data_IF_765466807962
#
_entry.id   IF_765466807962
#
_cell.length_a   1.000
_cell.length_b   1.000
_cell.length_c   1.000
_cell.angle_alpha   90.00
_cell.angle_beta   90.00
_cell.angle_gamma   90.00
#
_symmetry.space_group_name_H-M   'P 1'
#
loop_
_entity.id
_entity.type
_entity.pdbx_description
1 polymer ?
#
# COMPACT_ATOMS: atom_id res chain seq x y z
N UNK A 1 -6.31 -19.89 40.59
CA UNK A 1 -5.22 -19.44 39.68
C UNK A 1 -5.89 -20.31 38.39
N UNK A 2 -6.71 -19.87 37.48
CA UNK A 2 -6.78 -20.76 36.05
C UNK A 2 -6.79 -19.54 35.37
N UNK A 3 -5.44 -19.28 34.27
CA UNK A 3 -4.85 -18.76 33.19
C UNK A 3 -6.13 -18.96 31.50
N UNK A 4 -6.95 -18.36 31.97
CA UNK A 4 -7.77 -18.18 30.39
C UNK A 4 -6.86 -17.39 29.10
N UNK A 5 -5.78 -18.14 28.93
CA UNK A 5 -5.45 -17.36 27.45
C UNK A 5 -5.83 -18.41 26.67
N UNK A 6 -6.91 -18.50 25.88
CA UNK A 6 -7.06 -18.84 24.32
C UNK A 6 -8.05 -18.10 23.29
N UNK A 7 -7.33 -17.48 22.51
CA UNK A 7 -7.57 -17.11 21.03
C UNK A 7 -7.97 -15.24 21.27
N UNK A 8 -7.46 -14.43 21.89
CA UNK A 8 -7.23 -13.49 21.62
C UNK A 8 -6.31 -12.59 20.49
N UNK A 9 -6.63 -12.22 19.02
CA UNK A 9 -5.41 -11.37 18.26
C UNK A 9 -5.16 -10.37 19.08
N UNK A 10 -4.55 -9.55 19.19
CA UNK A 10 -4.44 -8.84 20.00
C UNK A 10 -4.60 -7.59 18.72
N UNK A 11 -4.99 -6.11 18.95
CA UNK A 11 -5.26 -4.98 18.47
C UNK A 11 -3.81 -4.48 17.92
N UNK A 12 -2.31 -5.09 18.43
CA UNK A 12 -0.84 -4.96 17.86
C UNK A 12 -0.79 -5.32 16.88
N UNK A 13 -0.89 -7.10 17.08
CA UNK A 13 -0.72 -7.85 15.57
C UNK A 13 -1.70 -7.39 14.50
N UNK A 14 -3.29 -7.08 15.17
CA UNK A 14 -3.71 -6.65 13.33
C UNK A 14 -3.06 -5.04 13.05
N UNK A 15 -2.22 -4.12 13.80
CA UNK A 15 -1.69 -3.32 13.74
C UNK A 15 -0.63 -3.51 12.50
N UNK A 16 0.15 -4.47 12.98
CA UNK A 16 0.98 -5.13 12.25
C UNK A 16 1.05 -5.16 10.89
N UNK A 17 -0.15 -6.51 10.77
CA UNK A 17 -0.37 -6.62 9.80
C UNK A 17 -0.53 -6.35 8.40
N UNK A 18 -1.71 -5.08 9.26
CA UNK A 18 -1.92 -4.20 8.69
C UNK A 18 -0.54 -3.42 8.09
N UNK A 19 -0.13 -2.92 8.71
CA UNK A 19 1.16 -2.47 7.96
C UNK A 19 1.73 -3.41 6.80
N UNK A 20 1.75 -4.38 6.80
CA UNK A 20 2.96 -5.19 5.93
C UNK A 20 1.74 -5.21 4.60
N UNK A 21 0.56 -5.54 4.88
CA UNK A 21 -0.45 -5.21 3.52
C UNK A 21 -0.39 -3.51 2.88
N UNK A 22 -0.22 -2.88 3.86
CA UNK A 22 0.05 -1.48 3.24
C UNK A 22 0.99 -1.45 3.14
N UNK A 23 1.87 -1.53 2.93
CA UNK A 23 3.85 -1.21 2.78
C UNK A 23 3.60 -1.55 1.21
N UNK A 24 3.19 -3.06 0.66
CA UNK A 24 3.05 -3.94 -0.39
C UNK A 24 1.95 -2.96 -1.49
N UNK A 25 1.23 -2.64 -0.97
CA UNK A 25 0.35 -1.58 -1.65
C UNK A 25 0.81 -0.24 -1.72
N UNK A 26 1.46 0.17 -1.07
CA UNK A 26 2.10 1.69 -1.35
C UNK A 26 3.70 1.37 -2.23
N UNK A 27 4.32 0.23 -2.04
CA UNK A 27 5.21 0.14 -3.06
C UNK A 27 4.63 0.24 -4.78
N UNK A 28 3.35 -0.74 -4.76
CA UNK A 28 2.80 -0.21 -6.32
C UNK A 28 2.08 1.00 -6.46
N UNK A 29 1.78 1.89 -5.72
CA UNK A 29 1.12 3.37 -5.76
C UNK A 29 2.38 4.20 -6.02
N UNK A 30 3.09 3.71 -5.17
CA UNK A 30 4.71 4.76 -5.36
C UNK A 30 5.82 4.62 -6.70
N UNK A 31 5.66 3.02 -6.74
CA UNK A 31 6.70 2.47 -7.64
C UNK A 31 6.05 1.61 -8.57
N UNK A 32 5.00 1.75 -9.05
CA UNK A 32 4.18 1.13 -10.00
C UNK A 32 4.64 0.87 -11.27
N UNK A 33 5.21 2.46 -11.87
CA UNK A 33 5.73 1.92 -13.11
C UNK A 33 7.68 1.16 -13.20
N UNK A 34 7.90 0.80 -12.11
CA UNK A 34 8.84 -0.25 -11.97
C UNK A 34 8.66 -1.35 -11.59
N UNK A 35 7.07 -1.76 -10.93
CA UNK A 35 6.66 -3.13 -10.89
C UNK A 35 5.72 -3.75 -11.62
N UNK A 36 4.88 -2.90 -12.46
CA UNK A 36 3.71 -3.03 -13.39
C UNK A 36 4.31 -3.47 -14.40
N UNK A 37 3.71 -4.59 -15.20
CA UNK A 37 4.32 -5.47 -16.29
C UNK A 37 3.93 -4.18 -17.57
N UNK A 38 2.30 -3.60 -17.74
CA UNK A 38 1.80 -3.22 -18.56
C UNK A 38 1.12 -1.43 -17.96
N UNK A 39 0.79 -0.56 -18.79
CA UNK A 39 0.03 0.39 -18.37
C UNK A 39 -1.15 -0.03 -18.38
N UNK A 40 -2.07 -0.99 -18.92
CA UNK A 40 -3.42 -1.61 -17.92
C UNK A 40 -3.60 -1.90 -17.05
N UNK A 41 -2.50 -2.59 -16.00
CA UNK A 41 -2.16 -2.89 -14.64
C UNK A 41 -2.36 -1.87 -14.01
N UNK A 42 -1.60 -0.95 -14.52
CA UNK A 42 -1.90 0.52 -13.36
C UNK A 42 -3.20 1.17 -13.47
N UNK A 43 -3.58 1.43 -14.64
CA UNK A 43 -5.05 1.87 -14.64
C UNK A 43 -6.46 0.89 -13.97
N UNK A 44 -5.99 -0.36 -13.72
CA UNK A 44 -6.76 -1.39 -13.08
C UNK A 44 -6.32 -1.20 -11.16
N UNK A 45 -4.93 -0.83 -11.32
CA UNK A 45 -4.27 -0.72 -9.71
C UNK A 45 -5.29 0.57 -9.34
N UNK A 46 -5.49 1.84 -9.89
CA UNK A 46 -6.00 2.85 -9.39
C UNK A 46 -7.95 2.77 -9.43
N UNK A 47 -8.12 2.38 -10.54
CA UNK A 47 -9.41 2.03 -10.56
C UNK A 47 -9.94 1.31 -9.39
N UNK A 48 -9.25 -0.33 -9.20
CA UNK A 48 -9.75 -0.90 -7.43
C UNK A 48 -9.51 0.30 -6.24
N UNK A 49 -8.26 1.13 -6.40
CA UNK A 49 -8.55 2.04 -5.35
C UNK A 49 -9.57 2.58 -5.56
N UNK A 50 -10.17 3.14 -6.46
CA UNK A 50 -11.33 4.21 -6.78
C UNK A 50 -12.48 3.45 -5.84
N UNK A 51 -12.94 2.31 -6.33
CA UNK A 51 -13.69 1.27 -5.64
C UNK A 51 -13.66 1.14 -3.90
N UNK A 52 -12.16 0.96 -3.79
CA UNK A 52 -12.01 0.87 -2.67
C UNK A 52 -12.07 1.73 -1.89
N UNK A 53 -12.87 3.15 -2.02
CA UNK A 53 -12.32 4.29 -1.33
C UNK A 53 -12.64 4.54 -0.11
N UNK A 54 -14.12 3.56 0.33
CA UNK A 54 -14.62 3.68 1.33
C UNK A 54 -13.64 2.75 2.37
N UNK A 55 -13.56 1.98 1.91
CA UNK A 55 -12.44 0.97 2.83
C UNK A 55 -11.30 1.49 3.48
N UNK A 56 -10.84 1.86 2.45
CA UNK A 56 -9.63 2.70 2.86
C UNK A 56 -9.93 3.54 3.88
N UNK A 57 -10.73 4.86 3.96
CA UNK A 57 -11.61 5.50 4.92
C UNK A 57 -11.48 4.64 6.36
N UNK A 58 -12.01 3.99 6.07
CA UNK A 58 -12.68 2.71 7.27
C UNK A 58 -11.56 2.40 7.99
N UNK A 59 -10.45 1.89 7.85
CA UNK A 59 -8.72 1.74 7.76
C UNK A 59 -8.46 3.18 8.48
N UNK A 60 -8.34 4.21 7.84
CA UNK A 60 -8.01 5.04 7.84
C UNK A 60 -8.69 5.90 9.43
N UNK A 61 -9.92 5.68 9.85
CA UNK A 61 -10.23 6.08 10.65
C UNK A 61 -9.70 5.11 12.44
N UNK A 62 -10.07 3.79 11.40
CA UNK A 62 -9.53 2.82 12.92
C UNK A 62 -8.27 3.40 13.19
N UNK A 63 -7.32 3.77 12.68
CA UNK A 63 -5.65 3.79 12.48
C UNK A 63 -5.64 5.22 13.66
N UNK A 64 -6.80 6.17 13.08
CA UNK A 64 -6.84 7.36 14.05
C UNK A 64 -7.48 7.08 14.98
N UNK A 65 -8.15 5.98 15.56
CA UNK A 65 -8.73 5.96 16.94
C UNK A 65 -7.87 4.77 17.76
N UNK A 66 -7.07 4.20 17.27
CA UNK A 66 -5.70 3.60 17.91
C UNK A 66 -4.65 4.28 17.90
N UNK A 67 -4.55 5.54 17.19
CA UNK A 67 -3.42 6.81 17.61
C UNK A 67 -4.11 7.78 18.74
N UNK A 68 -5.27 7.30 19.55
CA UNK A 68 -5.33 8.66 20.09
C UNK A 68 -5.22 7.92 21.41
N UNK A 69 -5.27 6.23 21.35
CA UNK A 69 -5.20 5.72 22.67
C UNK A 69 -3.44 6.37 23.70
N UNK A 70 -3.57 5.52 24.79
CA UNK A 70 -3.07 6.02 25.62
C UNK A 70 -1.88 5.24 25.96
N UNK A 71 -1.79 4.21 25.14
CA UNK A 71 -0.73 3.23 25.25
C UNK A 71 0.25 3.17 24.19
N UNK A 72 1.20 3.76 24.18
CA UNK A 72 2.42 4.06 23.75
C UNK A 72 3.16 3.74 22.50
N UNK A 73 3.28 2.54 22.81
CA UNK A 73 3.45 1.65 21.77
C UNK A 73 2.39 1.20 20.56
N UNK A 74 1.34 1.11 20.77
CA UNK A 74 -0.07 1.11 20.03
C UNK A 74 -0.45 2.05 19.23
N UNK A 75 -0.34 3.51 19.53
CA UNK A 75 0.03 4.98 19.38
C UNK A 75 1.12 4.79 18.34
N UNK A 76 2.33 4.54 18.44
CA UNK A 76 3.89 4.57 17.34
C UNK A 76 3.29 3.92 16.53
N UNK A 77 2.75 2.56 16.59
CA UNK A 77 2.54 1.65 15.68
C UNK A 77 1.14 2.52 14.74
N UNK A 78 0.70 2.74 15.05
CA UNK A 78 -0.65 3.02 14.16
C UNK A 78 -0.39 4.72 13.50
N UNK A 79 0.45 5.59 14.03
CA UNK A 79 0.64 7.00 13.41
C UNK A 79 1.75 6.13 12.37
N UNK A 80 2.50 5.38 12.34
CA UNK A 80 3.62 4.89 11.99
C UNK A 80 2.91 4.38 10.01
N UNK A 81 1.40 3.33 10.75
CA UNK A 81 0.48 3.08 9.59
C UNK A 81 -0.09 4.04 8.77
N UNK A 82 -0.46 5.46 9.60
CA UNK A 82 -1.36 6.39 8.80
C UNK A 82 -0.51 6.70 7.87
N UNK A 83 1.00 7.38 8.43
CA UNK A 83 1.62 7.44 7.53
C UNK A 83 2.02 6.42 5.88
N UNK A 84 2.21 5.61 6.01
CA UNK A 84 2.10 4.82 5.25
C UNK A 84 1.05 4.56 4.14
N UNK A 85 -0.33 4.48 5.15
CA UNK A 85 -1.59 4.59 4.46
C UNK A 85 -1.69 6.29 3.52
N UNK A 86 -0.69 6.93 3.35
CA UNK A 86 -1.57 8.39 3.24
C UNK A 86 -1.45 8.69 1.62
N UNK A 87 -0.42 7.91 0.77
CA UNK A 87 -0.18 7.84 -0.62
C UNK A 87 -1.34 7.30 -0.98
N UNK A 88 -1.83 5.94 -1.21
CA UNK A 88 -3.09 5.04 -1.76
C UNK A 88 -4.58 5.78 -0.80
N UNK A 89 -4.47 6.58 0.56
CA UNK A 89 -5.35 7.27 0.34
C UNK A 89 -5.63 8.48 -0.36
N UNK A 90 -4.51 9.26 -0.31
CA UNK A 90 -4.09 10.57 -1.61
C UNK A 90 -4.91 10.33 -3.10
N UNK A 91 -4.48 8.81 -3.71
CA UNK A 91 -4.55 8.45 -5.04
C UNK A 91 -6.40 8.15 -5.01
N UNK A 92 -6.63 7.38 -4.11
CA UNK A 92 -7.84 6.90 -4.27
C UNK A 92 -9.13 7.88 -3.97
N UNK A 93 -8.85 9.10 -2.75
CA UNK A 93 -9.40 10.03 -2.94
C UNK A 93 -9.85 11.04 -4.01
N UNK A 94 -8.16 11.25 -4.53
CA UNK A 94 -8.31 12.24 -5.63
C UNK A 94 -9.12 11.76 -6.91
N UNK A 95 -8.95 10.51 -7.65
CA UNK A 95 -9.67 10.36 -8.39
C UNK A 95 -11.30 9.98 -7.87
N UNK A 96 -11.29 9.07 -7.11
CA UNK A 96 -13.31 9.53 -6.42
C UNK A 96 -13.56 10.72 -6.57
N UNK A 97 -12.66 11.98 -6.09
CA UNK A 97 -13.48 13.06 -6.80
C UNK A 97 -13.48 13.44 -8.14
N UNK A 98 -12.46 13.42 -8.97
CA UNK A 98 -12.61 13.54 -10.36
C UNK A 98 -13.38 12.71 -11.14
N UNK A 99 -13.78 11.48 -10.47
CA UNK A 99 -15.15 10.65 -10.65
C UNK A 99 -16.58 11.23 -10.92
N UNK A 100 -16.09 11.53 -9.59
CA UNK A 100 -18.03 12.08 -9.35
C UNK A 100 -18.10 13.67 -9.54
N UNK A 101 -17.32 14.36 -9.95
CA UNK A 101 -17.13 15.41 -10.56
C UNK A 101 -17.74 14.76 -12.33
N UNK A 102 -17.29 13.83 -12.54
CA UNK A 102 -17.90 13.91 -14.48
C UNK A 102 -18.96 13.16 -14.55
N UNK A 103 -20.11 12.52 -13.33
CA UNK A 103 -20.93 12.78 -13.29
C UNK A 103 -22.42 12.18 -12.06
N UNK A 104 -23.23 12.59 -11.83
CA UNK A 104 -23.98 12.31 -10.71
C UNK A 104 -24.79 11.01 -11.00
N UNK A 105 -24.48 9.82 -12.06
CA UNK A 105 -25.18 8.71 -12.31
C UNK A 105 -23.91 7.69 -12.14
N UNK A 106 -24.28 6.69 -11.92
CA UNK A 106 -23.56 5.15 -11.62
C UNK A 106 -22.80 5.30 -13.20
N UNK A 107 -20.98 5.48 -13.06
CA UNK A 107 -20.07 5.45 -14.32
C UNK A 107 -19.83 3.77 -14.69
N UNK A 108 -19.98 3.61 -16.12
CA UNK A 108 -19.27 2.18 -16.55
C UNK A 108 -17.67 2.08 -16.12
N UNK A 109 -17.03 0.81 -16.07
CA UNK A 109 -15.73 0.70 -15.97
C UNK A 109 -15.31 1.40 -16.87
N UNK A 110 -15.16 1.49 -18.12
CA UNK A 110 -14.43 1.88 -19.31
C UNK A 110 -14.54 3.65 -18.74
N UNK A 111 -15.59 3.81 -18.51
CA UNK A 111 -15.81 5.56 -18.21
C UNK A 111 -14.46 6.18 -17.40
N UNK A 112 -15.12 5.34 -15.75
CA UNK A 112 -14.20 5.27 -14.66
C UNK A 112 -12.43 5.45 -15.03
N UNK A 113 -12.29 4.47 -15.77
CA UNK A 113 -10.60 4.11 -16.74
C UNK A 113 -10.44 5.36 -17.47
N UNK A 114 -11.56 5.86 -18.32
CA UNK A 114 -11.01 7.37 -18.91
C UNK A 114 -10.59 8.32 -17.95
N UNK A 115 -11.61 8.69 -16.90
CA UNK A 115 -11.19 9.50 -16.04
C UNK A 115 -9.79 9.48 -15.54
N UNK A 116 -9.41 8.76 -14.73
CA UNK A 116 -7.94 7.92 -14.32
C UNK A 116 -6.95 8.15 -15.24
N UNK A 117 -7.11 7.74 -16.40
CA UNK A 117 -5.81 7.84 -17.53
C UNK A 117 -5.83 9.17 -18.14
N UNK A 118 -6.86 9.70 -17.85
CA UNK A 118 -6.62 11.32 -18.39
C UNK A 118 -6.02 12.55 -17.15
N UNK A 119 -6.38 12.13 -15.74
CA UNK A 119 -5.72 12.81 -14.38
C UNK A 119 -4.37 12.70 -14.13
N UNK A 120 -3.57 11.50 -14.37
CA UNK A 120 -2.77 10.85 -14.14
C UNK A 120 -1.80 12.18 -13.70
N UNK A 121 -1.28 13.01 -14.15
CA UNK A 121 -0.48 14.05 -13.78
C UNK A 121 -0.74 15.03 -13.08
N UNK A 122 -1.95 15.02 -12.59
CA UNK A 122 -2.68 15.49 -11.30
C UNK A 122 -2.18 15.35 -10.16
N UNK A 123 -1.73 13.79 -10.12
CA UNK A 123 -1.42 13.11 -8.73
C UNK A 123 -0.07 13.27 -8.23
N UNK A 124 0.02 14.03 -7.08
CA UNK A 124 1.04 13.81 -5.98
C UNK A 124 1.48 13.06 -4.93
N UNK A 125 2.48 12.55 -5.19
CA UNK A 125 2.42 11.38 -3.91
C UNK A 125 3.63 12.33 -3.28
N UNK A 126 3.18 11.71 -2.06
CA UNK A 126 4.42 12.05 -0.85
C UNK A 126 5.56 10.94 -0.88
N UNK A 127 6.82 11.11 -1.35
CA UNK A 127 7.93 10.33 -1.62
C UNK A 127 8.47 10.62 -0.26
N UNK A 128 8.80 9.48 0.44
CA UNK A 128 9.17 9.30 1.68
C UNK A 128 10.95 8.92 1.47
N UNK A 129 11.39 9.79 2.19
CA UNK A 129 12.93 9.72 1.52
C UNK A 129 13.44 8.37 1.93
N UNK A 130 13.07 7.53 3.07
CA UNK A 130 13.25 6.10 3.22
C UNK A 130 13.40 4.78 1.80
N UNK A 131 12.24 5.04 0.92
CA UNK A 131 11.65 4.96 -0.22
C UNK A 131 12.47 5.57 -1.47
N UNK A 132 13.27 6.47 -1.00
CA UNK A 132 14.60 7.22 -2.41
C UNK A 132 15.63 6.11 -2.30
N UNK A 133 15.72 5.53 -1.49
CA UNK A 133 16.86 4.70 -1.19
C UNK A 133 16.55 3.08 -1.33
N UNK A 134 15.69 2.88 -2.06
CA UNK A 134 15.90 1.26 -3.38
C UNK A 134 17.07 1.61 -3.95
N UNK A 135 18.49 1.65 -3.25
CA UNK A 135 18.96 1.34 -3.92
C UNK A 135 19.25 -0.31 -4.51
N UNK A 136 18.97 -0.23 -5.82
CA UNK A 136 19.08 -2.01 -6.12
C UNK A 136 20.48 -2.33 -5.55
N UNK A 137 20.22 -3.23 -4.48
CA UNK A 137 21.61 -3.91 -3.33
C UNK A 137 21.93 -4.58 -4.17
N UNK A 138 23.23 -4.37 -4.88
CA UNK A 138 24.20 -4.67 -6.02
C UNK A 138 25.53 -4.64 -4.87
N UNK A 139 25.31 -6.07 -4.26
CA UNK A 139 26.73 -6.68 -3.98
C UNK A 139 27.11 -7.42 -4.64
N UNK A 140 28.66 -6.56 -4.85
CA UNK A 140 29.40 -7.47 -5.95
C UNK A 140 29.39 -9.12 -5.97
N UNK A 141 29.80 -9.17 -4.64
CA UNK A 141 29.68 -10.62 -4.45
C UNK A 141 28.36 -11.16 -4.23
N UNK A 142 26.88 -10.87 -4.62
CA UNK A 142 25.71 -11.51 -4.62
C UNK A 142 26.34 -12.91 -5.76
N UNK A 143 26.70 -12.37 -6.86
CA UNK A 143 26.86 -12.96 -7.90
C UNK A 143 27.63 -14.24 -8.11
N UNK A 144 28.71 -14.03 -6.43
CA UNK A 144 29.33 -15.25 -6.40
C UNK A 144 28.58 -16.34 -5.54
N UNK A 145 27.94 -15.83 -4.98
CA UNK A 145 26.90 -16.21 -3.74
C UNK A 145 26.05 -17.38 -4.98
N UNK A 146 25.24 -16.26 -5.21
CA UNK A 146 24.19 -17.44 -6.41
C UNK A 146 24.99 -18.33 -6.90
N UNK A 147 25.76 -17.86 -7.64
CA UNK A 147 26.25 -19.43 -8.51
C UNK A 147 26.80 -20.73 -7.77
N UNK A 148 27.66 -20.01 -6.19
CA UNK A 148 28.05 -21.47 -5.56
C UNK A 148 26.45 -21.96 -4.90
N UNK A 149 25.40 -21.39 -4.86
CA UNK A 149 24.40 -22.03 -4.05
C UNK A 149 23.84 -22.81 -5.23
N UNK A 150 23.49 -22.00 -6.87
CA UNK A 150 22.88 -22.76 -7.79
C UNK A 150 23.75 -24.50 -7.92
N UNK A 151 25.40 -24.28 -8.28
CA UNK A 151 26.25 -25.16 -8.27
C UNK A 151 25.96 -26.38 -7.51
N UNK A 152 26.19 -26.14 -6.13
CA UNK A 152 26.02 -26.87 -5.06
C UNK A 152 24.73 -27.75 -5.14
N UNK A 153 23.64 -27.09 -5.60
CA UNK A 153 22.14 -28.03 -5.22
C UNK A 153 21.80 -28.41 -6.87
N UNK A 154 22.60 -27.78 -7.75
CA UNK A 154 21.98 -28.75 -9.35
C UNK A 154 23.45 -29.71 -9.70
N UNK A 155 24.16 -30.08 -8.83
CA UNK A 155 25.32 -30.94 -8.78
C UNK A 155 25.19 -32.33 -8.45
N UNK A 156 23.97 -32.47 -7.83
CA UNK A 156 23.78 -33.86 -7.41
C UNK A 156 23.54 -34.71 -7.81
#
# INVERSE_FOLDING_TARGET
MITVEQNGVSIQDILKVMGEVVCILDLFVVKADSLLRTPHEYDCLYYELVRAERQIEDVYEFILKQAGKEVEELKMTALNLKNRLSNIRTAAKHFSLKVAQYSSDTLTYQQVLSVIQENYDTLNFRVEPSLEMVQIHYEPNDQEFFSEFVISHLTN
#
